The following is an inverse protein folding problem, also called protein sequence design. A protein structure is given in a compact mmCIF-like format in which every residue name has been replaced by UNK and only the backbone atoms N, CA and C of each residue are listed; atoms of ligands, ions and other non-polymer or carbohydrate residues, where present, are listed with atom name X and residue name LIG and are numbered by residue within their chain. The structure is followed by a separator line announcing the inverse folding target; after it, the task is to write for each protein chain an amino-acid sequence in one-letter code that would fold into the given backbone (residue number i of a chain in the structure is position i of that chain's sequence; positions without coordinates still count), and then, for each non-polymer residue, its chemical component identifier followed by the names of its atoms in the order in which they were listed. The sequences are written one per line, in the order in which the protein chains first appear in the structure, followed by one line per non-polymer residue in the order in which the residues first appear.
data_IF_443579345911
#
_entry.id   IF_443579345911
#
_cell.length_a   1.000
_cell.length_b   1.000
_cell.length_c   1.000
_cell.angle_alpha   90.00
_cell.angle_beta   90.00
_cell.angle_gamma   90.00
#
_symmetry.space_group_name_H-M   'P 1'
#
loop_
_entity.id
_entity.type
_entity.pdbx_description
1 polymer ?
#
# COMPACT_ATOMS: atom_id res chain seq x y z
N UNK A 1 11.65 0.55 -5.35
CA UNK A 1 11.71 1.26 -4.41
C UNK A 1 10.80 1.98 -4.23
N UNK A 2 10.12 1.54 -3.33
CA UNK A 2 9.28 3.02 -3.26
C UNK A 2 9.63 4.18 -2.73
N UNK A 3 8.91 5.60 -3.08
CA UNK A 3 9.10 6.93 -2.42
C UNK A 3 7.93 6.94 -0.84
N UNK A 4 8.79 6.70 0.19
CA UNK A 4 8.23 7.11 1.69
C UNK A 4 7.61 8.23 1.85
N UNK A 5 6.35 8.50 1.78
CA UNK A 5 5.96 9.95 1.78
C UNK A 5 5.70 10.11 3.45
N UNK A 6 5.19 8.75 4.01
CA UNK A 6 5.56 9.32 5.47
C UNK A 6 7.02 9.48 6.38
N UNK A 7 8.06 10.16 5.71
CA UNK A 7 9.34 10.28 6.08
C UNK A 7 9.19 11.90 5.76
N UNK A 8 8.35 12.17 4.98
CA UNK A 8 8.66 14.02 4.52
C UNK A 8 7.43 14.44 5.07
N UNK A 9 6.17 14.43 5.09
CA UNK A 9 4.74 14.50 5.89
C UNK A 9 4.15 13.19 6.62
N UNK A 10 4.88 13.14 7.82
CA UNK A 10 3.92 12.08 8.55
C UNK A 10 2.24 12.07 8.87
N UNK A 11 1.96 13.16 8.64
CA UNK A 11 0.20 13.71 8.36
C UNK A 11 -0.30 13.48 7.35
N UNK A 12 0.26 12.66 6.21
CA UNK A 12 -0.19 12.92 4.86
C UNK A 12 -0.96 11.35 4.81
N UNK A 13 -2.27 11.78 4.23
CA UNK A 13 -3.70 10.72 4.89
C UNK A 13 -3.85 10.56 3.46
N UNK A 14 -4.00 11.23 2.48
CA UNK A 14 -3.91 10.67 1.37
C UNK A 14 -2.83 11.19 -0.13
N UNK A 15 -3.00 10.20 -1.04
CA UNK A 15 -1.92 10.45 -1.94
C UNK A 15 -2.30 9.58 -3.22
N UNK A 16 -1.64 9.66 -4.10
CA UNK A 16 -2.21 9.15 -5.57
C UNK A 16 -0.34 8.20 -5.78
N UNK A 17 -1.05 7.09 -6.58
CA UNK A 17 0.52 6.06 -6.73
C UNK A 17 -0.32 5.29 -7.71
N UNK A 18 1.07 4.88 -8.35
CA UNK A 18 0.77 4.11 -9.30
C UNK A 18 1.21 2.35 -8.83
N UNK A 19 0.27 1.15 -8.88
CA UNK A 19 0.62 -0.27 -8.82
C UNK A 19 1.94 -0.42 -9.69
N UNK A 20 2.70 -1.20 -9.26
CA UNK A 20 4.06 -1.56 -9.79
C UNK A 20 4.17 -3.45 -9.96
N UNK A 21 3.58 -3.80 -8.95
CA UNK A 21 3.55 -5.09 -8.66
C UNK A 21 2.39 -5.53 -8.17
N UNK A 22 1.83 -6.69 -8.28
CA UNK A 22 0.79 -7.28 -7.30
C UNK A 22 1.21 -9.13 -7.35
N UNK A 23 1.14 -9.70 -5.74
CA UNK A 23 1.75 -10.78 -5.32
C UNK A 23 0.36 -11.74 -4.73
N UNK A 24 -0.69 -11.90 -5.35
CA UNK A 24 -1.82 -12.55 -4.43
C UNK A 24 -1.86 -11.19 -3.48
N UNK A 25 -2.76 -11.24 -2.50
CA UNK A 25 -3.11 -10.57 -1.79
C UNK A 25 -2.68 -9.03 -1.58
N UNK A 26 -1.22 -9.31 -2.01
CA UNK A 26 -0.02 -7.64 -1.51
C UNK A 26 0.24 -6.73 -2.67
N UNK A 27 -0.27 -5.74 -2.82
CA UNK A 27 -0.18 -4.97 -3.73
C UNK A 27 1.45 -3.70 -3.57
N UNK A 28 2.19 -3.30 -4.56
CA UNK A 28 3.24 -2.58 -4.30
C UNK A 28 3.15 -1.33 -5.00
N UNK A 29 3.06 0.06 -4.76
CA UNK A 29 3.12 1.18 -4.89
C UNK A 29 4.74 1.97 -5.52
N UNK A 30 4.64 2.74 -6.05
CA UNK A 30 5.58 3.77 -6.41
C UNK A 30 6.19 3.88 -5.71
N UNK A 31 4.95 4.74 -4.50
CA UNK A 31 5.20 6.04 -3.35
C UNK A 31 3.73 5.58 -2.94
N UNK A 32 4.40 5.71 -1.05
CA UNK A 32 3.02 5.48 0.07
C UNK A 32 3.76 6.51 1.31
N UNK A 33 2.02 6.84 1.54
CA UNK A 33 2.12 7.21 2.94
C UNK A 33 1.76 5.95 4.03
N UNK A 34 1.19 4.79 3.47
CA UNK A 34 1.21 3.68 4.84
C UNK A 34 2.47 3.36 5.57
N UNK A 35 2.87 3.64 7.12
CA UNK A 35 3.68 3.48 7.68
C UNK A 35 4.11 2.12 7.60
N UNK A 36 4.92 0.79 6.88
CA UNK A 36 4.91 -0.68 6.94
C UNK A 36 5.25 -0.56 9.01
N UNK A 37 4.46 -1.96 9.18
CA UNK A 37 5.25 -1.96 10.79
C UNK A 37 5.93 -3.53 10.40
N UNK A 38 6.82 -4.45 11.67
CA UNK A 38 7.07 -5.96 11.26
C UNK A 38 5.86 -6.61 11.42
N UNK A 39 5.76 -7.67 10.69
CA UNK A 39 4.62 -8.77 10.67
C UNK A 39 4.84 -9.50 11.74
N UNK A 40 3.61 -9.29 12.66
CA UNK A 40 2.74 -9.81 13.58
C UNK A 40 2.74 -8.90 14.96
N UNK A 41 2.27 -7.98 14.91
CA UNK A 41 2.08 -6.80 15.94
C UNK A 41 0.47 -6.10 15.54
N UNK A 42 -0.04 -6.00 16.64
CA UNK A 42 -1.30 -5.26 16.41
C UNK A 42 -0.80 -3.84 16.22
N UNK A 43 -1.76 -2.83 15.22
CA UNK A 43 -1.99 -2.31 14.55
C UNK A 43 -1.07 -1.44 13.37
N UNK A 44 -0.75 -2.18 12.81
CA UNK A 44 -0.53 -1.37 11.21
C UNK A 44 -1.52 -0.55 10.93
N UNK A 45 -0.81 0.46 10.12
CA UNK A 45 -1.71 1.34 9.44
C UNK A 45 -2.78 0.76 8.61
N UNK A 46 -3.63 0.90 8.45
CA UNK A 46 -5.16 0.55 7.80
C UNK A 46 -6.12 1.43 7.37
N UNK A 47 -6.32 1.20 5.93
CA UNK A 47 -6.93 2.39 5.02
C UNK A 47 -7.36 2.02 3.61
N UNK A 48 -7.66 2.55 2.56
CA UNK A 48 -8.24 2.38 1.35
C UNK A 48 -7.35 2.02 0.22
N UNK A 49 -6.75 1.40 -0.72
CA UNK A 49 -6.56 2.09 -2.22
C UNK A 49 -7.87 1.54 -3.16
N UNK A 50 -7.77 3.00 -3.92
CA UNK A 50 -9.26 3.29 -4.68
C UNK A 50 -8.30 2.96 -5.84
N UNK A 51 -9.18 2.28 -6.79
CA UNK A 51 -8.52 1.86 -8.51
C UNK A 51 -9.60 1.41 -9.05
N UNK A 52 -9.80 1.99 -10.31
CA UNK A 52 -11.02 1.69 -11.10
C UNK A 52 -12.69 1.72 -11.07
N UNK A 53 -13.03 3.16 -9.92
CA UNK A 53 -14.30 2.88 -9.08
C UNK A 53 -13.98 1.77 -7.68
N UNK A 54 -13.29 1.11 -7.82
CA UNK A 54 -13.50 0.06 -6.65
C UNK A 54 -12.20 0.78 -5.49
N UNK A 55 -13.26 0.02 -4.39
CA UNK A 55 -12.54 0.73 -2.84
C UNK A 55 -12.08 -0.58 -2.37
N UNK A 56 -10.69 -0.98 -1.87
CA UNK A 56 -10.28 -1.95 -0.82
C UNK A 56 -9.53 -1.66 -0.15
N UNK A 57 -10.37 -2.75 0.85
CA UNK A 57 -9.30 -2.44 2.47
C UNK A 57 -7.84 -3.00 2.64
N UNK A 58 -6.92 -1.89 2.82
CA UNK A 58 -5.78 -2.49 3.28
C UNK A 58 -5.61 -2.97 4.96
N UNK A 59 -5.42 -3.98 5.27
CA UNK A 59 -5.35 -5.08 5.75
C UNK A 59 -4.31 -4.79 6.90
N UNK A 60 -3.05 -4.81 6.20
CA UNK A 60 -1.35 -4.05 6.96
C UNK A 60 -0.66 -3.29 5.71
N UNK A 61 0.39 -2.92 6.30
CA UNK A 61 1.61 -2.76 5.43
C UNK A 61 2.95 -3.31 6.28
N UNK A 62 3.89 -4.11 5.19
CA UNK A 62 4.74 -5.23 5.81
C UNK A 62 5.91 -4.22 4.62
N UNK A 63 7.61 -4.67 5.29
CA UNK A 63 8.28 -3.97 5.06
C UNK A 63 8.57 -5.47 3.65
N UNK A 64 8.89 -5.27 2.52
CA UNK A 64 9.65 -6.25 1.35
C UNK A 64 10.63 -5.69 0.91
N UNK A 65 12.04 -5.99 1.92
CA UNK A 65 13.15 -5.42 0.92
C UNK A 65 13.01 -4.04 1.01
N UNK A 66 13.39 -3.31 -0.19
CA UNK A 66 13.19 -1.83 -0.80
C UNK A 66 12.07 -1.46 -0.78
N UNK A 67 10.87 -1.78 -0.91
CA UNK A 67 9.31 -1.73 -1.37
C UNK A 67 8.75 -1.86 0.22
N UNK A 68 7.21 -1.37 -0.08
CA UNK A 68 6.01 -1.99 1.05
C UNK A 68 4.84 -2.73 0.30
N UNK A 69 4.95 -3.68 1.21
CA UNK A 69 3.76 -4.81 0.25
C UNK A 69 2.98 -4.19 1.23
N UNK A 70 1.17 -3.67 0.45
CA UNK A 70 0.01 -3.77 0.99
C UNK A 70 -0.54 -4.54 1.03
N UNK A 71 -0.83 -5.12 1.95
CA UNK A 71 -1.90 -6.56 2.27
C UNK A 71 -3.01 -6.19 2.37
N UNK A 72 -4.20 -6.89 1.27
CA UNK A 72 -5.52 -5.96 0.74
C UNK A 72 -6.06 -7.21 1.05
N UNK A 73 -7.81 -6.56 1.33
CA UNK A 73 -8.95 -7.81 1.49
C UNK A 73 -9.02 -8.60 0.19
N UNK A 74 -8.65 -7.28 -0.91
CA UNK A 74 -8.80 -8.18 -2.40
C UNK A 74 -8.02 -7.51 -3.51
N UNK A 75 -7.23 -8.03 -4.02
CA UNK A 75 -6.45 -8.16 -4.99
C UNK A 75 -6.61 -7.77 -6.42
N UNK A 76 -7.66 -8.31 -6.72
CA UNK A 76 -8.43 -8.74 -8.00
C UNK A 76 -8.55 -6.89 -8.88
N UNK A 77 -8.99 -5.72 -8.48
CA UNK A 77 -8.70 -4.61 -8.89
C UNK A 77 -7.71 -3.92 -9.40
N UNK A 78 -6.80 -4.42 -8.81
CA UNK A 78 -5.10 -4.02 -9.02
C UNK A 78 -4.72 -4.79 -9.61
N UNK A 79 -3.53 -4.16 -10.98
CA UNK A 79 -2.74 -4.37 -12.32
C UNK A 79 -1.58 -3.82 -11.85
N UNK A 80 -0.42 -4.18 -12.68
CA UNK A 80 0.49 -2.73 -12.74
C UNK A 80 0.27 -1.79 -13.82
N UNK A 81 0.75 -0.53 -13.14
CA UNK A 81 0.11 0.18 -14.59
C UNK A 81 -1.56 1.33 -14.10
N UNK A 82 -1.92 0.58 -13.15
CA UNK A 82 -3.05 0.89 -12.47
C UNK A 82 -3.06 2.34 -11.41
N UNK A 83 -3.70 3.34 -11.54
CA UNK A 83 -3.74 4.23 -10.67
C UNK A 83 -4.85 4.43 -9.54
#
# INVERSE_FOLDING_TARGET
MAKLLYQYDSYLREFQATVVRVEGVRVFLDQTAFHPRPAGGLDADTGWLVAGGARVKVLGAELAGSDVAHVVEDSTPFSPGSH
#
